data_IF_277146498545
#
_entry.id   IF_277146498545
#
_cell.length_a   1.000
_cell.length_b   1.000
_cell.length_c   1.000
_cell.angle_alpha   90.00
_cell.angle_beta   90.00
_cell.angle_gamma   90.00
#
_symmetry.space_group_name_H-M   'P 1'
#
loop_
_entity.id
_entity.type
_entity.pdbx_description
1 polymer ?
#
# COMPACT_ATOMS: atom_id res chain seq x y z
N UNK A 1 -1.00 88.08 24.80
CA UNK A 1 -1.52 87.00 23.79
C UNK A 1 -0.19 85.43 24.44
N UNK A 2 -1.01 84.59 24.92
CA UNK A 2 -0.13 83.52 25.47
C UNK A 2 0.23 82.26 24.35
N UNK A 3 1.20 82.14 23.93
CA UNK A 3 1.23 80.86 22.93
C UNK A 3 1.65 79.36 23.94
N UNK A 4 0.95 78.61 24.05
CA UNK A 4 0.80 77.49 24.10
C UNK A 4 1.46 76.32 23.20
N UNK A 5 2.86 76.01 23.29
CA UNK A 5 3.37 74.58 22.97
C UNK A 5 3.06 73.58 23.25
N UNK A 6 2.39 72.81 22.59
CA UNK A 6 1.63 71.28 22.55
C UNK A 6 3.33 70.36 22.34
N UNK A 7 3.76 69.66 22.99
CA UNK A 7 4.91 68.59 22.87
C UNK A 7 3.83 67.51 22.29
N UNK A 8 4.14 66.67 20.97
CA UNK A 8 4.05 65.49 20.93
C UNK A 8 4.57 64.42 21.01
N UNK A 9 4.68 63.66 22.04
CA UNK A 9 5.55 62.50 22.51
C UNK A 9 5.31 61.27 21.61
N UNK A 10 6.01 61.36 20.58
CA UNK A 10 6.20 59.75 19.81
C UNK A 10 6.77 58.60 20.32
N UNK A 11 5.36 57.86 20.73
CA UNK A 11 5.81 56.53 21.41
C UNK A 11 6.26 55.20 20.34
N UNK A 12 7.63 55.22 20.27
CA UNK A 12 7.51 54.15 19.34
C UNK A 12 7.39 52.69 19.83
N UNK A 13 6.51 51.52 19.38
CA UNK A 13 6.35 50.32 20.20
C UNK A 13 7.28 49.86 19.12
N UNK A 14 8.18 49.18 20.12
CA UNK A 14 9.59 48.66 19.51
C UNK A 14 8.52 47.09 19.51
N UNK A 15 8.04 46.17 18.43
CA UNK A 15 7.46 45.22 18.34
C UNK A 15 8.95 44.03 18.06
N UNK A 16 9.22 43.33 19.13
CA UNK A 16 9.82 42.35 19.36
C UNK A 16 9.37 41.02 18.59
N UNK A 17 10.10 40.77 17.44
CA UNK A 17 9.12 39.11 17.10
C UNK A 17 10.33 38.29 17.51
N UNK A 18 9.51 37.23 18.17
CA UNK A 18 9.74 36.43 18.77
C UNK A 18 9.82 35.55 17.72
N UNK A 19 11.16 34.74 17.39
CA UNK A 19 11.78 33.97 15.88
C UNK A 19 10.41 33.09 16.58
N UNK A 20 9.91 32.29 15.26
CA UNK A 20 9.27 31.09 15.59
C UNK A 20 9.63 30.18 15.40
N UNK A 21 10.21 29.14 16.27
CA UNK A 21 10.37 27.99 17.06
C UNK A 21 10.27 27.16 15.95
N UNK A 22 11.20 26.69 14.73
CA UNK A 22 10.87 25.92 13.65
C UNK A 22 10.79 24.37 14.48
N UNK A 23 10.04 23.82 14.19
CA UNK A 23 9.71 22.62 14.80
C UNK A 23 10.47 21.49 14.32
N UNK A 24 11.66 20.96 15.04
CA UNK A 24 12.44 20.22 14.61
C UNK A 24 12.39 19.09 13.73
N UNK A 25 12.54 19.18 12.61
CA UNK A 25 12.36 17.73 11.76
C UNK A 25 12.42 16.25 12.46
N UNK A 26 11.62 15.71 12.61
CA UNK A 26 11.47 14.70 13.87
C UNK A 26 12.85 13.69 12.70
N UNK A 27 13.36 12.76 13.90
CA UNK A 27 14.53 12.16 12.92
C UNK A 27 13.53 10.89 12.08
N UNK A 28 14.51 10.64 10.90
CA UNK A 28 14.09 9.43 10.42
C UNK A 28 13.95 8.49 10.63
N UNK A 29 12.63 7.50 10.88
CA UNK A 29 12.14 5.80 10.78
C UNK A 29 12.56 5.00 9.67
N UNK A 30 13.18 4.85 9.42
CA UNK A 30 13.76 4.27 8.04
C UNK A 30 14.37 2.95 8.28
N UNK A 31 14.44 1.70 8.00
CA UNK A 31 14.74 0.56 8.08
C UNK A 31 14.70 -0.32 7.23
N UNK A 32 15.95 -1.45 6.98
CA UNK A 32 15.84 -2.31 6.16
C UNK A 32 15.32 -3.65 6.64
N UNK A 33 14.54 -4.37 6.07
CA UNK A 33 14.58 -5.98 6.43
C UNK A 33 14.11 -6.55 5.32
N UNK A 34 15.43 -7.92 5.34
CA UNK A 34 15.09 -9.13 3.77
C UNK A 34 15.30 -8.41 2.57
N UNK A 35 15.99 -7.16 2.42
CA UNK A 35 16.00 -6.21 1.05
C UNK A 35 14.85 -5.69 0.86
N UNK A 36 13.84 -5.17 1.87
CA UNK A 36 13.04 -4.35 1.51
C UNK A 36 13.99 -2.86 2.24
N UNK A 37 13.15 -1.90 1.72
CA UNK A 37 13.07 -0.59 2.00
C UNK A 37 11.98 0.14 2.76
N UNK A 38 12.19 0.63 3.74
CA UNK A 38 10.85 1.23 4.45
C UNK A 38 11.17 2.26 5.37
N UNK A 39 10.08 3.27 4.74
CA UNK A 39 10.32 4.87 5.47
C UNK A 39 9.21 5.14 6.22
N UNK A 40 8.84 4.88 7.23
CA UNK A 40 7.96 5.32 8.22
C UNK A 40 7.95 6.78 8.77
N UNK A 41 9.08 7.76 8.73
CA UNK A 41 9.18 8.58 9.33
C UNK A 41 7.80 9.98 9.70
N UNK A 42 6.49 9.58 8.42
CA UNK A 42 5.59 10.88 8.40
C UNK A 42 4.50 9.97 9.25
N UNK A 43 4.94 8.61 10.09
CA UNK A 43 3.46 8.05 11.15
C UNK A 43 4.37 8.69 12.62
N UNK A 44 5.47 8.63 12.80
CA UNK A 44 6.09 9.12 14.11
C UNK A 44 5.42 9.95 14.85
N UNK A 45 5.24 9.54 16.37
CA UNK A 45 4.06 10.29 17.17
C UNK A 45 2.91 9.85 17.23
N UNK A 46 2.68 9.00 15.90
CA UNK A 46 1.09 8.24 15.86
C UNK A 46 0.84 7.15 16.94
N UNK A 47 1.82 6.39 16.77
CA UNK A 47 2.07 5.43 17.86
C UNK A 47 4.01 4.66 18.45
N UNK A 48 4.05 4.28 18.97
CA UNK A 48 4.85 3.44 19.27
C UNK A 48 5.56 2.79 17.82
N UNK A 49 6.89 3.07 17.44
CA UNK A 49 7.93 3.28 16.66
C UNK A 49 8.00 1.65 16.44
N UNK A 50 8.78 1.43 17.68
CA UNK A 50 8.49 -0.76 17.71
C UNK A 50 7.69 -1.32 17.03
N UNK A 51 6.08 -0.80 17.60
CA UNK A 51 4.97 -0.89 16.96
C UNK A 51 4.49 -1.13 15.58
N UNK A 52 4.61 0.15 15.21
CA UNK A 52 4.71 0.22 13.38
C UNK A 52 5.51 -0.67 12.92
N UNK A 53 7.20 -0.73 13.44
CA UNK A 53 8.27 -1.67 12.27
C UNK A 53 7.99 -3.31 13.04
N UNK A 54 7.53 -3.43 13.67
CA UNK A 54 6.65 -5.00 14.21
C UNK A 54 5.52 -5.00 13.13
N UNK A 55 4.34 -4.40 13.22
CA UNK A 55 3.21 -4.61 12.02
C UNK A 55 3.60 -5.16 10.75
N UNK A 56 4.79 -3.59 10.21
CA UNK A 56 4.96 -3.53 8.62
C UNK A 56 6.18 -4.99 8.60
N UNK A 57 7.17 -5.24 9.55
CA UNK A 57 7.66 -6.45 9.43
C UNK A 57 6.95 -8.15 9.53
N UNK A 58 5.75 -7.92 9.85
CA UNK A 58 4.65 -8.83 9.79
C UNK A 58 4.11 -9.06 8.48
N UNK A 59 3.76 -7.54 8.26
CA UNK A 59 3.64 -7.97 6.44
C UNK A 59 4.28 -8.24 5.33
N UNK A 60 5.34 -7.46 5.74
CA UNK A 60 6.85 -8.40 4.63
C UNK A 60 7.12 -9.97 5.03
N UNK A 61 6.58 -10.60 6.16
CA UNK A 61 7.39 -12.02 6.29
C UNK A 61 6.12 -12.44 5.39
N UNK A 62 4.82 -12.29 5.29
CA UNK A 62 3.79 -12.50 4.61
C UNK A 62 4.20 -12.57 2.93
N UNK A 63 4.96 -11.83 2.35
CA UNK A 63 5.78 -11.37 1.08
C UNK A 63 6.64 -12.34 0.80
N UNK A 64 7.60 -12.87 1.75
CA UNK A 64 8.52 -13.82 1.86
C UNK A 64 8.58 -14.94 1.85
N UNK A 65 7.10 -15.38 2.74
CA UNK A 65 6.69 -16.82 2.93
C UNK A 65 5.51 -17.54 1.90
N UNK A 66 5.09 -16.62 0.90
CA UNK A 66 4.52 -17.16 -0.02
C UNK A 66 5.19 -17.63 -1.68
N UNK A 67 6.37 -17.36 -1.11
CA UNK A 67 7.16 -18.49 -2.28
C UNK A 67 7.14 -17.90 -3.55
N UNK A 68 7.65 -16.46 -3.81
CA UNK A 68 7.41 -16.27 -5.27
C UNK A 68 8.63 -16.49 -5.64
N UNK A 69 8.77 -16.58 -6.95
CA UNK A 69 9.95 -16.73 -8.53
C UNK A 69 10.52 -15.42 -7.97
N UNK A 70 12.47 -15.98 -8.12
CA UNK A 70 12.82 -15.07 -7.24
C UNK A 70 13.44 -13.19 -8.27
N UNK A 71 12.79 -13.62 -9.68
CA UNK A 71 12.91 -12.19 -10.35
C UNK A 71 11.57 -11.64 -9.76
N UNK A 72 10.55 -12.45 -9.50
CA UNK A 72 9.27 -11.55 -8.78
C UNK A 72 9.93 -10.87 -7.51
N UNK A 73 10.02 -11.39 -6.93
CA UNK A 73 10.61 -11.11 -5.11
C UNK A 73 11.23 -9.52 -5.56
N UNK A 74 12.61 -10.09 -6.26
CA UNK A 74 13.35 -8.81 -6.78
C UNK A 74 13.12 -7.87 -7.12
N UNK A 75 11.67 -7.75 -8.29
CA UNK A 75 11.01 -6.31 -8.58
C UNK A 75 10.52 -6.06 -7.74
N UNK A 76 9.46 -6.67 -6.75
CA UNK A 76 8.28 -6.47 -5.35
C UNK A 76 9.38 -5.75 -5.01
N UNK A 77 10.74 -5.82 -4.29
CA UNK A 77 11.72 -5.04 -3.09
C UNK A 77 12.47 -3.38 -3.60
N UNK A 78 12.09 -3.56 -5.52
CA UNK A 78 12.24 -2.25 -5.88
C UNK A 78 11.15 -1.23 -5.39
N UNK A 79 10.21 -1.78 -4.80
CA UNK A 79 9.19 -0.57 -4.93
C UNK A 79 9.34 -0.11 -3.70
N UNK A 80 9.00 1.38 -3.44
CA UNK A 80 9.19 2.10 -2.40
C UNK A 80 7.93 1.85 -1.17
N UNK A 81 8.12 1.46 -0.26
CA UNK A 81 7.15 1.37 1.23
C UNK A 81 7.42 2.36 1.89
N UNK A 82 6.39 3.34 2.29
CA UNK A 82 5.92 4.34 3.09
C UNK A 82 4.99 4.76 4.03
N UNK A 83 4.93 5.25 4.91
CA UNK A 83 3.91 5.82 5.95
C UNK A 83 3.51 6.75 5.23
N UNK A 84 1.82 6.79 5.27
CA UNK A 84 1.28 7.88 4.90
C UNK A 84 0.05 8.36 6.01
N UNK A 85 -0.26 8.56 7.37
CA UNK A 85 -1.27 8.96 8.06
C UNK A 85 -2.31 9.68 7.50
N UNK A 86 -2.15 10.81 6.68
CA UNK A 86 -3.05 11.39 6.07
C UNK A 86 -3.54 11.04 5.35
N UNK A 87 -3.41 9.94 4.32
CA UNK A 87 -4.07 9.05 3.55
C UNK A 87 -5.52 8.86 3.38
N UNK A 88 -6.50 9.78 3.76
CA UNK A 88 -7.93 9.78 3.97
C UNK A 88 -8.50 9.48 2.36
N UNK A 89 -9.45 8.00 2.52
CA UNK A 89 -10.01 7.53 1.63
C UNK A 89 -9.74 6.37 1.16
N UNK A 90 -8.29 6.12 1.03
CA UNK A 90 -7.22 5.11 0.89
C UNK A 90 -7.63 3.77 1.94
N UNK A 91 -7.59 2.38 1.81
CA UNK A 91 -7.75 1.18 2.68
C UNK A 91 -6.58 1.49 3.07
N UNK A 92 -5.90 0.41 4.21
CA UNK A 92 -4.65 0.38 4.93
C UNK A 92 -3.55 0.47 4.14
N UNK A 93 -3.54 0.30 3.23
CA UNK A 93 -2.18 0.60 1.85
C UNK A 93 -2.94 0.97 0.56
N UNK A 94 -2.16 1.55 -0.01
CA UNK A 94 -2.63 1.85 -1.46
C UNK A 94 -1.35 1.80 -2.50
N UNK A 95 -1.02 1.22 -3.56
CA UNK A 95 -0.21 1.55 -4.73
C UNK A 95 -0.29 2.78 -5.34
N UNK A 96 0.46 3.78 -5.91
CA UNK A 96 0.43 4.30 -6.49
C UNK A 96 2.06 4.27 -7.71
N UNK A 97 1.67 4.21 -8.76
CA UNK A 97 2.53 3.84 -9.65
C UNK A 97 3.86 4.99 -9.95
N UNK A 98 3.94 6.16 -9.34
CA UNK A 98 5.40 6.88 -9.26
C UNK A 98 5.36 7.10 -7.82
N UNK A 99 4.63 6.73 -6.77
CA UNK A 99 4.72 6.87 -5.38
C UNK A 99 5.24 5.73 -4.71
N UNK A 100 4.78 4.42 -5.50
CA UNK A 100 5.17 3.35 -4.38
C UNK A 100 4.11 2.94 -3.64
N UNK A 101 4.17 1.93 -2.61
CA UNK A 101 3.21 1.78 -1.59
C UNK A 101 3.10 2.54 -0.46
N UNK A 102 1.59 3.35 0.06
CA UNK A 102 1.95 4.35 0.97
C UNK A 102 0.76 3.25 2.21
N UNK A 103 1.25 3.21 2.89
CA UNK A 103 0.51 2.68 4.17
C UNK A 103 -0.10 3.45 5.81
N UNK A 104 -1.30 3.14 5.92
CA UNK A 104 -1.53 3.62 6.98
C UNK A 104 -1.65 2.69 7.93
N UNK A 105 0.09 2.33 8.89
CA UNK A 105 0.27 1.49 9.89
C UNK A 105 -0.28 0.86 10.57
N UNK A 106 -1.56 2.08 11.60
CA UNK A 106 -2.51 1.81 12.34
C UNK A 106 -3.41 0.81 11.90
N UNK A 107 -3.93 1.02 10.46
CA UNK A 107 -4.87 -0.27 9.86
C UNK A 107 -4.13 -1.25 9.31
N UNK A 108 -2.72 -1.46 9.65
CA UNK A 108 -2.46 -2.99 9.14
C UNK A 108 -2.68 -4.05 9.94
N UNK A 109 -3.76 -5.15 9.32
CA UNK A 109 -3.79 -5.99 10.52
C UNK A 109 -3.01 -7.29 9.81
N UNK A 110 -2.63 -7.94 11.19
CA UNK A 110 -1.29 -8.76 10.96
C UNK A 110 -2.06 -10.00 10.08
N UNK A 111 -2.96 -10.78 10.43
CA UNK A 111 -3.71 -11.66 8.85
C UNK A 111 -4.07 -11.18 7.67
N UNK A 112 -3.97 -10.01 7.30
CA UNK A 112 -4.26 -9.86 6.23
C UNK A 112 -3.15 -9.72 5.16
N UNK A 113 -3.06 -10.00 4.17
CA UNK A 113 -2.13 -9.28 3.36
C UNK A 113 -1.63 -8.65 2.71
N UNK A 114 -1.79 -7.14 3.07
CA UNK A 114 -2.13 -6.02 3.11
C UNK A 114 -1.06 -5.66 1.63
N UNK A 115 0.26 -5.83 2.43
CA UNK A 115 1.34 -5.14 1.82
C UNK A 115 1.56 -6.46 0.25
N UNK A 116 1.31 -7.52 0.48
CA UNK A 116 1.29 -8.10 -0.37
C UNK A 116 -0.04 -8.13 -1.79
N UNK A 117 -1.04 -7.65 -1.48
CA UNK A 117 -2.22 -6.95 -2.19
C UNK A 117 -1.16 -5.45 -3.30
N UNK A 118 -0.57 -4.78 -2.37
CA UNK A 118 -0.40 -3.67 -3.15
C UNK A 118 0.63 -4.33 -4.01
N UNK A 119 1.57 -4.87 -3.51
CA UNK A 119 2.94 -5.31 -4.45
C UNK A 119 2.27 -6.16 -6.10
N UNK A 120 0.96 -6.35 -5.77
CA UNK A 120 0.10 -7.30 -6.67
C UNK A 120 -0.14 -6.31 -7.66
N UNK A 121 -0.55 -5.25 -7.26
CA UNK A 121 -0.66 -3.60 -8.56
C UNK A 121 0.21 -3.60 -8.71
N UNK A 122 1.16 -3.48 -8.05
CA UNK A 122 2.61 -2.83 -8.51
C UNK A 122 2.87 -4.29 -9.73
N UNK A 123 3.25 -5.46 -9.34
CA UNK A 123 3.41 -6.10 -10.69
C UNK A 123 2.28 -6.21 -11.72
N UNK A 124 0.96 -5.98 -11.76
CA UNK A 124 0.34 -6.00 -12.31
C UNK A 124 0.97 -4.91 -13.88
N UNK A 125 0.79 -3.75 -13.03
CA UNK A 125 1.02 -2.41 -13.65
C UNK A 125 2.91 -2.43 -14.24
N UNK A 126 3.10 -3.10 -13.41
CA UNK A 126 4.93 -2.49 -14.11
C UNK A 126 5.25 -3.98 -14.99
N UNK A 127 4.79 -5.15 -14.73
CA UNK A 127 5.68 -6.27 -14.91
C UNK A 127 4.66 -6.42 -16.24
N UNK A 128 3.43 -6.65 -15.87
CA UNK A 128 2.49 -7.81 -17.24
C UNK A 128 2.78 -6.91 -18.25
N UNK A 129 2.06 -7.52 -19.21
CA UNK A 129 1.87 -6.73 -20.82
C UNK A 129 0.75 -6.02 -21.10
N UNK A 130 0.72 -4.51 -20.94
CA UNK A 130 0.00 -3.78 -21.02
C UNK A 130 -0.64 -3.25 -19.59
N UNK A 131 0.32 -3.37 -18.38
CA UNK A 131 0.07 -2.80 -17.10
C UNK A 131 -1.41 -2.90 -16.49
N UNK A 132 -1.68 -2.15 -16.16
CA UNK A 132 -3.25 -2.56 -15.75
C UNK A 132 -4.51 -2.27 -17.02
N UNK A 133 -4.18 -2.20 -18.35
CA UNK A 133 -4.72 -2.51 -19.59
C UNK A 133 -5.06 -3.99 -19.83
N UNK A 134 -3.96 -5.02 -18.94
CA UNK A 134 -3.94 -6.05 -19.37
C UNK A 134 -4.74 -6.93 -20.30
N UNK A 135 -5.02 -7.28 -21.02
CA UNK A 135 -5.94 -7.89 -21.65
C UNK A 135 -6.50 -9.24 -21.21
N UNK A 136 -5.31 -10.18 -20.57
CA UNK A 136 -5.90 -11.14 -20.25
C UNK A 136 -6.63 -11.09 -19.10
N UNK A 137 -6.00 -10.20 -18.26
CA UNK A 137 -6.98 -10.12 -16.89
C UNK A 137 -8.62 -9.36 -17.04
N UNK A 138 -8.41 -8.76 -18.00
CA UNK A 138 -9.72 -8.03 -18.01
C UNK A 138 -10.54 -9.28 -19.15
N UNK A 139 -10.02 -9.65 -19.80
CA UNK A 139 -11.10 -11.21 -19.98
C UNK A 139 -11.32 -11.85 -18.67
N UNK A 140 -10.69 -12.03 -17.85
CA UNK A 140 -10.65 -13.17 -16.61
C UNK A 140 -11.57 -12.52 -16.40
N UNK A 141 -11.73 -11.25 -15.83
CA UNK A 141 -12.71 -10.18 -15.05
C UNK A 141 -14.00 -9.96 -15.59
N UNK A 142 -14.37 -10.02 -16.74
CA UNK A 142 -15.34 -10.04 -17.23
C UNK A 142 -16.08 -11.46 -17.32
N UNK A 143 -15.37 -12.41 -17.46
CA UNK A 143 -15.94 -13.66 -17.39
C UNK A 143 -16.26 -13.94 -16.01
N UNK A 144 -15.79 -13.33 -15.13
CA UNK A 144 -16.13 -13.29 -13.54
C UNK A 144 -17.14 -12.40 -13.23
N UNK A 145 -17.91 -11.99 -14.12
CA UNK A 145 -18.84 -10.73 -13.62
C UNK A 145 -20.55 -11.93 -13.23
N UNK A 146 -20.73 -12.66 -13.70
CA UNK A 146 -21.48 -13.92 -13.46
C UNK A 146 -21.02 -15.29 -12.53
N UNK A 147 -20.18 -15.17 -11.84
CA UNK A 147 -19.38 -15.94 -11.11
C UNK A 147 -19.33 -15.73 -9.78
N UNK A 148 -19.47 -14.04 -9.77
CA UNK A 148 -19.13 -13.27 -8.62
C UNK A 148 -20.20 -12.42 -7.97
N UNK A 149 -19.96 -12.10 -6.31
CA UNK A 149 -20.52 -10.76 -6.22
C UNK A 149 -20.48 -9.34 -6.63
N UNK A 150 -21.58 -9.48 -7.68
CA UNK A 150 -20.88 -8.18 -8.23
C UNK A 150 -20.79 -6.96 -7.05
N UNK A 151 -21.04 -6.72 -6.20
CA UNK A 151 -20.40 -5.82 -4.75
C UNK A 151 -19.60 -6.29 -4.22
N UNK A 152 -18.69 -7.44 -4.81
CA UNK A 152 -17.41 -7.67 -3.92
C UNK A 152 -15.99 -6.42 -4.09
N UNK A 153 -15.39 -6.29 -3.23
CA UNK A 153 -14.36 -5.81 -3.72
C UNK A 153 -13.51 -6.16 -4.90
N UNK A 154 -13.39 -7.43 -4.77
CA UNK A 154 -12.79 -7.45 -6.29
C UNK A 154 -13.25 -7.20 -7.62
N UNK A 155 -14.80 -7.27 -7.42
CA UNK A 155 -14.85 -6.78 -8.84
C UNK A 155 -15.28 -5.32 -8.98
N UNK A 156 -15.37 -4.22 -8.12
CA UNK A 156 -15.17 -2.75 -8.41
C UNK A 156 -14.01 -2.76 -9.70
N UNK A 157 -13.08 -3.31 -10.09
CA UNK A 157 -12.76 -3.05 -11.75
C UNK A 157 -11.26 -4.31 -11.59
N UNK A 158 -10.78 -4.41 -12.84
CA UNK A 158 -9.74 -5.37 -13.09
C UNK A 158 -8.44 -5.74 -12.31
N UNK A 159 -8.18 -3.93 -11.88
CA UNK A 159 -6.96 -4.25 -10.93
C UNK A 159 -7.51 -4.85 -9.44
N UNK A 160 -8.12 -4.65 -9.07
CA UNK A 160 -8.82 -5.02 -7.84
C UNK A 160 -8.68 -6.74 -8.02
N UNK A 161 -9.78 -7.34 -9.01
CA UNK A 161 -9.78 -8.47 -9.35
C UNK A 161 -8.45 -9.18 -9.23
N UNK A 162 -7.58 -8.54 -9.97
CA UNK A 162 -6.40 -9.48 -10.40
C UNK A 162 -5.89 -9.29 -8.88
N UNK A 163 -5.34 -8.21 -8.20
CA UNK A 163 -4.93 -8.04 -6.89
C UNK A 163 -5.36 -9.29 -6.02
N UNK A 164 -6.72 -9.42 -5.52
CA UNK A 164 -7.11 -9.94 -4.54
C UNK A 164 -7.14 -11.15 -4.71
N UNK A 165 -7.19 -11.82 -6.58
CA UNK A 165 -7.36 -13.13 -6.60
C UNK A 165 -5.69 -13.85 -6.65
N UNK A 166 -4.90 -13.00 -6.96
CA UNK A 166 -3.58 -13.10 -6.76
C UNK A 166 -3.24 -13.44 -5.46
N UNK A 167 -3.64 -12.52 -4.52
CA UNK A 167 -3.33 -12.83 -3.10
C UNK A 167 -4.06 -14.07 -2.28
N UNK A 168 -5.08 -14.62 -3.20
CA UNK A 168 -5.78 -15.86 -2.89
C UNK A 168 -5.23 -16.88 -3.57
N UNK A 169 -4.38 -16.67 -4.50
CA UNK A 169 -3.80 -17.87 -4.96
C UNK A 169 -2.52 -17.80 -4.19
N UNK A 170 -1.59 -17.13 -4.02
CA UNK A 170 -0.41 -17.14 -3.11
C UNK A 170 -0.51 -17.34 -1.69
N UNK A 171 -1.47 -16.73 -0.69
CA UNK A 171 -1.28 -16.36 0.55
C UNK A 171 -2.12 -17.86 0.86
N UNK A 172 -3.79 -17.81 0.43
CA UNK A 172 -4.82 -18.73 0.63
C UNK A 172 -5.80 -18.33 1.21
N UNK A 173 -6.45 -18.62 2.52
CA UNK A 173 -7.88 -18.09 2.71
C UNK A 173 -7.93 -16.79 3.53
N UNK A 174 -8.73 -15.79 2.95
CA UNK A 174 -9.02 -14.84 3.06
C UNK A 174 -10.59 -14.25 3.14
N UNK A 175 -10.80 -13.17 4.19
CA UNK A 175 -12.11 -13.16 4.96
C UNK A 175 -12.99 -12.91 3.10
N UNK A 176 -12.77 -12.18 2.78
CA UNK A 176 -13.78 -12.21 1.23
C UNK A 176 -13.81 -12.68 -0.30
N UNK A 177 -14.51 -12.85 -0.84
CA UNK A 177 -14.51 -13.42 -2.28
C UNK A 177 -13.11 -13.00 -2.87
N UNK A 178 -12.43 -14.25 -3.69
CA UNK A 178 -12.74 -15.51 -3.61
C UNK A 178 -12.18 -15.74 -2.18
N UNK A 179 -13.12 -16.66 -1.39
CA UNK A 179 -12.90 -17.05 0.08
C UNK A 179 -11.18 -18.06 0.22
N UNK A 180 -11.16 -18.83 -0.61
CA UNK A 180 -10.67 -19.71 -0.82
C UNK A 180 -9.55 -19.55 -2.27
N UNK A 181 -8.52 -20.72 -2.97
CA UNK A 181 -7.46 -21.27 -3.65
C UNK A 181 -8.60 -22.15 -4.40
N UNK A 182 -9.67 -22.97 -3.32
CA UNK A 182 -10.63 -23.85 -3.58
C UNK A 182 -11.99 -23.23 -4.66
N UNK A 183 -11.96 -22.33 -3.64
CA UNK A 183 -13.33 -21.63 -4.29
C UNK A 183 -12.62 -20.92 -6.16
N UNK A 184 -11.89 -20.25 -6.17
CA UNK A 184 -11.12 -19.74 -7.33
C UNK A 184 -11.20 -20.63 -8.11
N UNK A 185 -10.14 -21.59 -7.85
CA UNK A 185 -9.94 -23.00 -9.01
C UNK A 185 -11.46 -23.72 -9.33
N UNK A 186 -12.14 -23.82 -8.66
CA UNK A 186 -13.55 -24.27 -9.01
C UNK A 186 -14.57 -22.89 -9.60
N UNK A 187 -14.55 -21.81 -9.53
CA UNK A 187 -15.54 -21.31 -10.02
C UNK A 187 -14.73 -20.57 -12.10
N UNK A 188 -13.11 -20.60 -11.86
CA UNK A 188 -12.43 -19.68 -12.61
C UNK A 188 -11.04 -20.45 -12.96
N UNK A 189 -11.50 -22.30 -13.36
CA UNK A 189 -9.86 -22.60 -13.50
C UNK A 189 -9.34 -22.57 -14.48
N UNK A 190 -9.55 -21.62 -15.56
CA UNK A 190 -8.41 -20.94 -16.63
C UNK A 190 -7.81 -20.31 -15.68
N UNK A 191 -8.40 -19.54 -15.33
CA UNK A 191 -8.14 -18.04 -14.42
C UNK A 191 -6.84 -18.83 -13.36
N UNK A 192 -7.48 -19.72 -12.97
CA UNK A 192 -6.27 -20.30 -11.42
C UNK A 192 -5.05 -21.03 -12.42
N UNK A 193 -5.46 -21.77 -13.34
CA UNK A 193 -3.83 -21.76 -14.36
C UNK A 193 -3.31 -21.08 -14.76
N UNK A 194 -3.50 -19.43 -15.26
CA UNK A 194 -2.80 -18.45 -15.68
C UNK A 194 -2.11 -18.28 -14.59
N UNK A 195 -2.92 -17.87 -13.57
CA UNK A 195 -1.93 -17.62 -12.10
C UNK A 195 -0.76 -18.43 -11.73
N UNK A 196 -1.00 -20.29 -12.22
CA UNK A 196 0.13 -20.54 -11.85
C UNK A 196 0.99 -20.39 -13.30
N UNK A 197 0.75 -20.32 -14.15
CA UNK A 197 2.04 -20.32 -14.83
C UNK A 197 2.77 -19.12 -14.97
N UNK A 198 1.81 -17.93 -14.04
CA UNK A 198 2.77 -16.74 -13.71
C UNK A 198 3.51 -17.04 -12.65
N UNK A 199 3.58 -17.45 -11.36
CA UNK A 199 3.74 -17.32 -10.58
C UNK A 199 4.69 -18.92 -9.99
N UNK A 200 3.99 -19.70 -10.63
CA UNK A 200 4.52 -21.16 -9.87
C UNK A 200 5.54 -21.89 -11.63
N UNK A 201 5.70 -21.29 -12.49
CA UNK A 201 5.77 -22.27 -13.21
C UNK A 201 4.63 -22.89 -14.06
N UNK A 202 3.56 -22.49 -13.89
CA UNK A 202 2.48 -23.94 -14.68
C UNK A 202 1.74 -24.88 -13.57
N UNK A 203 2.55 -25.27 -12.23
CA UNK A 203 2.54 -25.83 -11.08
C UNK A 203 1.31 -25.28 -9.89
N UNK A 204 -0.34 -25.68 -10.30
CA UNK A 204 -1.21 -25.23 -9.58
C UNK A 204 -0.87 -25.54 -8.14
N UNK A 205 -1.34 -24.33 -7.28
CA UNK A 205 -0.96 -24.73 -5.58
C UNK A 205 -2.23 -25.64 -5.31
N UNK A 206 -2.01 -26.10 -3.93
CA UNK A 206 -3.18 -27.10 -3.46
C UNK A 206 -4.17 -26.04 -2.45
#
# INVERSE_FOLDING_TARGET
VRTISTFLALCAAIVIGLPAARAAAADPLIFSYHGWQVDLTNARGAESDKEMVAAVKRQLDIVEHVELKPDILTFMRTIRIWANPAAAGFGPGHYGHKTGIDLRVKSLDPDKPIILHELLHAYNDRMLPGGFDNPDIREFFDNGRELWPADSYMMSNSHEFFAVTASVYLYGDIERPPHSRSELRKNQPRYYRWLAALFDGGRPRS
#
